data_IF_257906156178
#
_entry.id   IF_257906156178
#
_cell.length_a   1.000
_cell.length_b   1.000
_cell.length_c   1.000
_cell.angle_alpha   90.00
_cell.angle_beta   90.00
_cell.angle_gamma   90.00
#
_symmetry.space_group_name_H-M   'P 1'
#
loop_
_entity.id
_entity.type
_entity.pdbx_description
1 polymer ?
#
# COMPACT_ATOMS: atom_id res chain seq x y z
N UNK A 1 -10.84 20.12 -7.04
CA UNK A 1 -12.29 19.19 -7.76
C UNK A 1 -12.64 21.08 -8.62
N UNK A 2 -12.81 21.89 -8.30
CA UNK A 2 -12.65 23.38 -9.31
C UNK A 2 -11.84 23.55 -10.43
N UNK A 3 -10.38 23.38 -9.50
CA UNK A 3 -9.45 23.54 -10.04
C UNK A 3 -8.98 22.60 -11.37
N UNK A 4 -9.30 21.54 -11.28
CA UNK A 4 -9.14 20.01 -11.84
C UNK A 4 -10.51 20.26 -13.13
N UNK A 5 -11.73 20.44 -12.89
CA UNK A 5 -12.39 20.64 -13.76
C UNK A 5 -12.40 21.39 -15.04
N UNK A 6 -11.55 22.83 -14.37
CA UNK A 6 -11.65 24.27 -15.30
C UNK A 6 -10.42 23.85 -16.12
N UNK A 7 -9.10 23.17 -15.50
CA UNK A 7 -7.98 22.59 -16.34
C UNK A 7 -8.45 21.87 -17.42
N UNK A 8 -9.10 20.77 -16.83
CA UNK A 8 -9.97 19.61 -18.17
C UNK A 8 -10.72 20.27 -18.83
N UNK A 9 -11.49 20.89 -18.81
CA UNK A 9 -12.29 22.07 -19.50
C UNK A 9 -11.48 22.72 -20.66
N UNK A 10 -10.57 23.57 -20.12
CA UNK A 10 -9.38 24.32 -21.09
C UNK A 10 -8.59 23.26 -22.14
N UNK A 11 -8.57 21.99 -22.06
CA UNK A 11 -8.24 21.11 -22.35
C UNK A 11 -8.90 20.28 -23.71
N UNK A 12 -10.30 20.09 -23.01
CA UNK A 12 -11.25 20.00 -24.24
C UNK A 12 -11.47 21.13 -25.37
N UNK A 13 -11.30 22.20 -25.09
CA UNK A 13 -11.95 23.17 -25.36
C UNK A 13 -10.31 23.81 -26.63
N UNK A 14 -9.63 23.25 -26.05
CA UNK A 14 -8.41 23.69 -26.87
C UNK A 14 -8.42 22.51 -27.97
N UNK A 15 -8.71 21.12 -27.73
CA UNK A 15 -7.92 20.15 -28.54
C UNK A 15 -9.65 19.57 -29.18
N UNK A 16 -10.27 19.32 -28.29
CA UNK A 16 -11.71 19.60 -28.79
C UNK A 16 -12.03 17.81 -27.74
N UNK A 17 -12.96 17.37 -27.85
CA UNK A 17 -13.20 16.04 -26.58
C UNK A 17 -12.79 14.68 -27.37
N UNK A 18 -12.88 14.75 -28.86
CA UNK A 18 -12.24 13.21 -29.19
C UNK A 18 -10.97 12.86 -29.30
N UNK A 19 -10.40 14.23 -29.39
CA UNK A 19 -8.62 14.07 -28.93
C UNK A 19 -8.65 13.81 -28.15
N UNK A 20 -9.39 14.23 -26.82
CA UNK A 20 -8.63 14.38 -25.35
C UNK A 20 -8.76 13.06 -24.72
N UNK A 21 -10.04 12.46 -25.34
CA UNK A 21 -10.65 11.45 -25.06
C UNK A 21 -9.74 10.03 -25.43
N UNK A 22 -9.66 10.19 -26.53
CA UNK A 22 -8.66 9.16 -27.58
C UNK A 22 -7.00 9.36 -26.47
N UNK A 23 -6.41 10.44 -26.39
CA UNK A 23 -5.33 10.46 -25.76
C UNK A 23 -5.16 9.71 -24.55
N UNK A 24 -6.13 9.97 -23.90
CA UNK A 24 -6.41 9.09 -22.85
C UNK A 24 -6.45 7.50 -23.09
N UNK A 25 -7.11 7.32 -23.47
CA UNK A 25 -7.60 5.44 -24.19
C UNK A 25 -5.70 5.00 -24.57
N UNK A 26 -5.36 6.21 -25.80
CA UNK A 26 -4.13 5.56 -25.69
C UNK A 26 -2.86 5.76 -24.77
N UNK A 27 -2.92 6.39 -23.86
CA UNK A 27 -2.02 6.52 -22.47
C UNK A 27 -2.24 5.26 -21.82
N UNK A 28 -3.55 4.80 -21.39
CA UNK A 28 -4.41 3.57 -20.79
C UNK A 28 -3.81 2.51 -21.68
N UNK A 29 -4.21 2.25 -22.60
CA UNK A 29 -3.67 1.11 -23.28
C UNK A 29 -1.88 0.90 -23.56
N UNK A 30 -0.75 2.16 -23.67
CA UNK A 30 0.22 1.78 -23.57
C UNK A 30 0.66 1.55 -21.87
N UNK A 31 0.08 1.78 -20.89
CA UNK A 31 0.28 1.44 -19.53
C UNK A 31 0.01 -0.10 -19.52
N UNK A 32 -1.11 -0.55 -19.95
CA UNK A 32 -1.63 -1.97 -20.07
C UNK A 32 -0.33 -2.78 -20.75
N UNK A 33 -0.50 -2.18 -21.93
CA UNK A 33 0.94 -2.89 -22.35
C UNK A 33 2.26 -3.45 -22.00
N UNK A 34 2.66 -2.67 -21.43
CA UNK A 34 3.89 -2.28 -20.12
C UNK A 34 3.75 -3.29 -19.36
N UNK A 35 2.88 -3.51 -18.46
CA UNK A 35 2.42 -4.28 -17.22
C UNK A 35 2.37 -5.81 -17.54
N UNK A 36 1.70 -5.59 -18.91
CA UNK A 36 1.48 -7.03 -19.69
C UNK A 36 2.91 -7.61 -19.68
N UNK A 37 4.00 -6.74 -20.62
CA UNK A 37 5.16 -6.97 -21.36
C UNK A 37 5.73 -7.50 -19.64
N UNK A 38 5.78 -6.49 -18.78
CA UNK A 38 6.42 -7.00 -17.61
C UNK A 38 6.16 -8.73 -16.95
N UNK A 39 4.81 -8.71 -16.51
CA UNK A 39 4.21 -9.54 -16.43
C UNK A 39 4.64 -10.93 -16.83
N UNK A 40 4.87 -10.85 -18.33
CA UNK A 40 5.37 -12.10 -18.67
C UNK A 40 6.73 -12.60 -18.59
N UNK A 41 7.65 -11.76 -17.49
CA UNK A 41 9.09 -11.90 -17.65
C UNK A 41 8.67 -12.61 -15.76
N UNK A 42 7.76 -12.51 -15.35
CA UNK A 42 7.62 -13.72 -14.02
C UNK A 42 7.09 -15.15 -14.51
N UNK A 43 7.89 -15.93 -14.25
CA UNK A 43 7.71 -17.32 -13.76
C UNK A 43 6.16 -17.84 -14.23
N UNK A 44 5.74 -18.31 -15.16
CA UNK A 44 4.13 -18.87 -14.64
C UNK A 44 3.94 -19.95 -14.02
N UNK A 45 3.46 -19.87 -13.11
CA UNK A 45 2.60 -20.63 -11.63
C UNK A 45 2.21 -20.09 -10.33
N UNK A 46 1.92 -21.13 -9.55
CA UNK A 46 0.85 -20.36 -8.45
C UNK A 46 1.97 -20.49 -7.54
N UNK A 47 1.64 -19.68 -6.94
CA UNK A 47 2.59 -19.08 -5.24
C UNK A 47 2.00 -18.57 -4.08
N UNK A 48 2.21 -19.39 -3.23
CA UNK A 48 1.60 -19.00 -1.82
C UNK A 48 2.49 -18.29 -0.79
N UNK A 49 2.46 -17.54 0.37
CA UNK A 49 2.60 -17.28 1.19
C UNK A 49 2.28 -16.95 2.45
N UNK A 50 1.83 -17.13 3.69
CA UNK A 50 1.89 -16.50 4.94
C UNK A 50 2.20 -16.04 5.52
N UNK A 51 1.93 -14.39 6.28
CA UNK A 51 2.43 -13.58 7.50
C UNK A 51 1.13 -13.68 8.05
N UNK A 52 1.69 -13.03 9.26
CA UNK A 52 0.64 -12.85 10.43
C UNK A 52 0.84 -11.71 11.02
N UNK A 53 -0.25 -10.71 11.53
CA UNK A 53 -0.55 -9.83 12.71
C UNK A 53 -0.60 -10.16 14.02
N UNK A 54 -0.11 -9.50 14.84
CA UNK A 54 -0.11 -10.52 16.25
C UNK A 54 -1.24 -10.71 16.92
N UNK A 55 -2.07 -10.02 16.67
CA UNK A 55 -3.48 -9.64 17.61
C UNK A 55 -4.54 -8.69 16.85
N UNK A 56 -5.57 -8.77 17.37
CA UNK A 56 -6.69 -7.71 16.88
C UNK A 56 -6.87 -6.58 18.10
N UNK A 57 -6.09 -6.59 18.95
CA UNK A 57 -6.23 -5.83 20.20
C UNK A 57 -7.34 -5.54 21.12
N UNK A 58 -7.52 -7.01 20.81
CA UNK A 58 -8.59 -7.56 21.44
C UNK A 58 -8.69 -9.17 22.24
N UNK A 59 -8.69 -9.89 21.46
CA UNK A 59 -8.59 -11.27 21.32
C UNK A 59 -6.38 -11.60 21.54
N UNK A 60 -6.35 -11.05 22.61
CA UNK A 60 -4.64 -11.10 22.18
C UNK A 60 -3.62 -12.18 22.04
N UNK A 61 -2.85 -12.20 21.47
CA UNK A 61 -2.08 -13.32 21.57
C UNK A 61 -2.38 -14.40 20.09
N UNK A 62 -3.92 -14.13 19.93
CA UNK A 62 -4.14 -14.39 18.65
C UNK A 62 -4.44 -14.26 17.22
N UNK A 63 -2.93 -14.70 17.07
CA UNK A 63 -2.50 -14.64 15.20
C UNK A 63 -3.30 -14.26 14.67
N UNK A 64 -3.41 -13.10 13.73
CA UNK A 64 -3.87 -12.86 12.46
C UNK A 64 -3.87 -13.08 11.14
N UNK A 65 -3.93 -14.33 10.76
CA UNK A 65 -2.78 -14.88 9.15
C UNK A 65 -3.54 -14.02 8.22
N UNK A 66 -2.38 -13.59 7.28
CA UNK A 66 -2.26 -13.30 5.94
C UNK A 66 -2.22 -14.15 4.65
N UNK A 67 -3.03 -14.98 4.72
CA UNK A 67 -2.19 -15.86 3.50
C UNK A 67 -2.77 -15.18 2.06
N UNK A 68 -1.94 -15.38 0.96
CA UNK A 68 -2.23 -14.71 0.14
C UNK A 68 -1.68 -16.08 -1.11
N UNK A 69 -2.25 -16.15 -2.42
CA UNK A 69 -2.45 -17.01 -3.56
C UNK A 69 -2.21 -15.89 -4.78
N UNK A 70 -0.87 -16.11 -4.81
CA UNK A 70 -0.70 -15.42 -5.89
C UNK A 70 -0.34 -16.24 -8.01
N UNK A 71 -1.60 -16.15 -9.02
CA UNK A 71 -1.52 -16.86 -9.99
C UNK A 71 -0.88 -16.43 -10.88
N UNK A 72 0.51 -16.32 -11.83
CA UNK A 72 0.72 -15.88 -12.99
C UNK A 72 0.40 -16.97 -14.27
N UNK A 73 0.53 -16.57 -14.97
CA UNK A 73 -0.40 -17.12 -16.45
C UNK A 73 -0.22 -15.96 -17.34
N UNK A 74 1.04 -16.18 -18.08
CA UNK A 74 1.21 -15.37 -19.44
C UNK A 74 1.33 -14.19 -19.00
N UNK A 75 0.42 -13.16 -19.69
CA UNK A 75 0.83 -11.79 -19.20
C UNK A 75 -0.59 -11.34 -18.27
N UNK A 76 -0.94 -12.43 -17.71
CA UNK A 76 -2.05 -12.25 -16.14
C UNK A 76 -1.55 -12.11 -15.26
N UNK A 77 -1.40 -11.67 -13.80
CA UNK A 77 -1.54 -11.93 -12.33
C UNK A 77 -2.93 -12.26 -11.92
N UNK A 78 -3.08 -12.57 -11.14
CA UNK A 78 -4.39 -13.08 -9.82
C UNK A 78 -3.60 -12.87 -8.98
N UNK A 79 -4.25 -12.22 -7.89
CA UNK A 79 -4.29 -12.25 -6.24
C UNK A 79 -5.39 -12.71 -5.75
N UNK A 80 -5.30 -13.49 -5.30
CA UNK A 80 -6.45 -14.20 -4.43
C UNK A 80 -6.22 -14.15 -3.09
N UNK A 81 -6.98 -13.62 -1.96
CA UNK A 81 -7.36 -13.30 -0.73
C UNK A 81 -8.19 -14.06 -0.13
N UNK A 82 -8.89 -14.52 -0.83
CA UNK A 82 -10.05 -16.00 -0.02
C UNK A 82 -9.37 -16.20 0.80
N UNK A 83 -8.23 -16.70 0.70
CA UNK A 83 -7.72 -17.60 2.65
C UNK A 83 -6.62 -16.31 3.57
N UNK A 84 -7.33 -15.02 3.50
CA UNK A 84 -6.85 -14.33 4.17
C UNK A 84 -7.84 -14.49 5.69
N UNK A 85 -7.63 -14.55 6.65
CA UNK A 85 -8.18 -14.13 7.95
C UNK A 85 -9.63 -13.58 7.69
N UNK A 86 -10.24 -14.51 8.45
CA UNK A 86 -11.96 -13.36 8.67
C UNK A 86 -11.74 -12.27 9.88
N UNK A 87 -12.86 -10.92 9.14
CA UNK A 87 -12.55 -10.13 9.68
C UNK A 87 -12.67 -10.48 11.14
N UNK A 88 -12.39 -9.45 12.35
CA UNK A 88 -11.97 -9.73 13.65
C UNK A 88 -13.01 -8.67 14.23
N UNK A 89 -12.76 -8.85 15.75
CA UNK A 89 -13.88 -8.12 16.58
C UNK A 89 -13.04 -7.18 16.95
N UNK A 90 -11.68 -7.24 16.96
CA UNK A 90 -11.13 -5.41 16.84
C UNK A 90 -10.59 -4.57 15.91
N UNK A 91 -9.56 -3.58 16.30
CA UNK A 91 -10.29 -2.69 14.52
C UNK A 91 -9.40 -2.81 14.09
N UNK A 92 -8.47 -3.82 14.09
CA UNK A 92 -7.64 -4.44 12.97
C UNK A 92 -8.35 -4.65 11.78
N UNK A 93 -8.77 -4.03 11.00
CA UNK A 93 -10.21 -5.02 9.65
C UNK A 93 -9.86 -3.77 8.71
N UNK A 94 -10.43 -3.91 7.79
CA UNK A 94 -9.86 -2.47 6.25
C UNK A 94 -11.07 -2.74 5.57
N UNK A 95 -11.57 -1.72 4.77
CA UNK A 95 -12.81 -2.29 3.90
C UNK A 95 -12.44 -2.57 2.61
N UNK A 96 -13.54 -3.07 1.48
CA UNK A 96 -12.90 -3.93 0.65
C UNK A 96 -12.23 -3.38 -0.51
N UNK A 97 -12.09 -2.12 -0.46
CA UNK A 97 -10.94 -1.41 -1.35
C UNK A 97 -9.24 -1.55 -1.00
N UNK A 98 -9.32 -1.84 0.54
CA UNK A 98 -7.69 -2.02 0.55
C UNK A 98 -7.52 -3.20 -0.02
N UNK A 99 -8.06 -4.16 0.19
CA UNK A 99 -7.58 -5.48 -0.74
C UNK A 99 -6.70 -5.57 -2.01
N UNK A 100 -7.88 -4.78 -2.52
CA UNK A 100 -7.54 -4.48 -4.10
C UNK A 100 -6.20 -3.25 -4.31
N UNK A 101 -6.38 -2.37 -3.23
CA UNK A 101 -5.80 -1.52 -3.06
C UNK A 101 -4.02 -2.05 -2.84
N UNK A 102 -3.58 -2.53 -1.78
CA UNK A 102 -2.53 -3.52 -1.64
C UNK A 102 -2.07 -4.42 -2.72
N UNK A 103 -3.25 -4.98 -3.10
CA UNK A 103 -3.03 -6.00 -4.70
C UNK A 103 -1.93 -4.75 -6.17
N UNK A 104 -3.03 -3.81 -6.16
CA UNK A 104 -2.09 -2.66 -6.92
C UNK A 104 -1.33 -2.49 -6.61
N UNK A 105 -0.78 -2.03 -5.53
CA UNK A 105 0.63 -1.51 -5.23
C UNK A 105 1.35 -2.32 -4.96
N UNK A 106 1.89 -3.93 -4.87
CA UNK A 106 2.36 -4.96 -5.12
C UNK A 106 2.68 -5.26 -6.37
N UNK A 107 1.37 -4.87 -7.19
CA UNK A 107 1.63 -5.42 -8.77
C UNK A 107 2.52 -4.32 -9.31
N UNK A 108 1.96 -3.04 -8.66
CA UNK A 108 3.24 -2.05 -9.24
C UNK A 108 4.44 -2.01 -9.54
N UNK A 109 5.03 -2.26 -7.54
CA UNK A 109 6.39 -2.38 -7.80
C UNK A 109 6.84 -3.44 -8.47
N UNK A 110 6.05 -4.39 -8.95
CA UNK A 110 6.63 -5.39 -9.91
C UNK A 110 6.52 -5.54 -11.40
N UNK A 111 5.73 -4.53 -11.62
CA UNK A 111 5.33 -4.32 -13.43
C UNK A 111 5.58 -3.02 -14.09
N UNK A 112 5.85 -1.68 -12.65
CA UNK A 112 6.18 -0.46 -13.67
C UNK A 112 7.48 -0.37 -13.31
N UNK A 113 7.53 0.42 -14.44
CA UNK A 113 8.81 1.20 -14.59
C UNK A 113 9.26 2.38 -13.66
N UNK A 114 9.93 2.96 -12.91
CA UNK A 114 10.33 3.85 -12.10
C UNK A 114 9.55 5.18 -12.06
N UNK A 115 9.60 5.55 -13.80
CA UNK A 115 9.90 6.57 -14.55
C UNK A 115 8.35 7.02 -15.31
N UNK A 116 7.65 5.79 -15.30
CA UNK A 116 5.95 5.52 -15.60
C UNK A 116 5.24 6.40 -15.15
N UNK A 117 4.23 6.81 -15.76
CA UNK A 117 2.91 7.87 -14.87
C UNK A 117 1.93 5.81 -14.51
N UNK A 118 1.50 5.84 -13.28
CA UNK A 118 0.82 5.01 -12.77
C UNK A 118 -0.95 5.53 -13.13
N UNK A 119 -1.62 4.69 -14.27
CA UNK A 119 -3.12 5.04 -14.52
C UNK A 119 -4.18 3.49 -14.39
N UNK A 120 -5.00 3.82 -14.53
CA UNK A 120 -5.83 2.13 -14.48
C UNK A 120 -5.65 1.33 -15.87
N UNK A 121 -5.45 1.42 -17.02
CA UNK A 121 -4.86 0.82 -18.05
C UNK A 121 -3.78 0.50 -16.91
N UNK A 122 -2.87 0.44 -16.28
CA UNK A 122 -1.62 -0.38 -15.71
C UNK A 122 -2.35 -1.84 -14.62
N UNK A 123 -3.24 -1.67 -14.53
CA UNK A 123 -3.74 -2.54 -13.52
C UNK A 123 -5.03 -3.19 -14.27
N UNK A 124 -5.35 -3.12 -15.93
CA UNK A 124 -5.86 -3.77 -16.46
C UNK A 124 -5.34 -5.42 -16.38
N UNK A 125 -4.28 -5.78 -16.37
CA UNK A 125 -3.04 -7.18 -16.30
C UNK A 125 -3.11 -7.94 -14.76
N UNK A 126 -4.16 -7.16 -14.05
CA UNK A 126 -4.16 -7.52 -12.40
C UNK A 126 -5.52 -8.15 -12.44
N UNK A 127 -6.05 -9.57 -11.78
CA UNK A 127 -7.22 -9.81 -11.27
C UNK A 127 -6.71 -10.15 -9.58
N UNK A 128 -8.29 -9.57 -8.89
CA UNK A 128 -8.00 -9.68 -7.87
C UNK A 128 -9.27 -10.57 -7.08
N UNK A 129 -9.00 -11.56 -6.34
CA UNK A 129 -10.15 -12.71 -5.97
C UNK A 129 -9.94 -11.93 -4.09
N UNK A 130 -11.09 -10.63 -3.93
CA UNK A 130 -11.42 -10.04 -2.57
C UNK A 130 -12.71 -10.43 -2.15
N UNK A 131 -13.22 -11.93 -1.58
CA UNK A 131 -14.27 -12.11 -1.05
C UNK A 131 -14.67 -10.89 0.56
N UNK A 132 -15.97 -10.78 0.30
CA UNK A 132 -16.37 -10.31 1.73
C UNK A 132 -15.99 -10.73 3.19
N UNK A 133 -16.43 -10.17 3.87
CA UNK A 133 -15.95 -10.78 5.62
C UNK A 133 -14.61 -11.30 5.89
N UNK A 134 -13.17 -10.62 5.11
CA UNK A 134 -12.15 -10.76 5.51
C UNK A 134 -11.79 -9.42 6.51
N UNK A 135 -10.75 -9.33 6.82
CA UNK A 135 -9.75 -8.49 7.58
C UNK A 135 -9.59 -7.53 6.14
N UNK A 136 -9.20 -7.70 5.30
CA UNK A 136 -9.15 -6.98 3.61
C UNK A 136 -10.12 -6.31 3.69
N UNK A 137 -11.48 -6.88 3.78
CA UNK A 137 -12.88 -7.07 2.60
C UNK A 137 -13.98 -6.95 4.02
N UNK A 138 -13.80 -6.18 5.19
CA UNK A 138 -14.70 -6.50 6.22
C UNK A 138 -16.01 -5.75 5.65
N UNK A 139 -16.83 -6.23 6.67
CA UNK A 139 -18.59 -5.73 6.04
C UNK A 139 -19.17 -5.35 7.46
N UNK A 140 -19.42 -4.21 7.80
CA UNK A 140 -20.16 -3.51 8.68
C UNK A 140 -20.78 -4.91 9.95
N UNK A 141 -20.85 -4.86 10.99
CA UNK A 141 -19.95 -3.63 11.62
C UNK A 141 -19.00 -3.59 12.51
N UNK A 142 -17.81 -4.47 11.77
CA UNK A 142 -16.47 -4.27 11.64
C UNK A 142 -16.12 -3.31 12.21
N UNK A 143 -15.63 -2.81 13.27
CA UNK A 143 -14.58 -2.21 13.71
C UNK A 143 -12.96 -1.51 12.71
N UNK A 144 -13.12 -0.26 12.48
CA UNK A 144 -11.93 -0.10 11.07
C UNK A 144 -11.12 0.89 11.77
N UNK A 145 -10.02 1.05 12.47
CA UNK A 145 -9.55 2.05 12.72
C UNK A 145 -8.20 1.69 12.43
N UNK A 146 -7.23 0.62 12.45
CA UNK A 146 -5.88 0.85 12.02
C UNK A 146 -5.46 -0.30 10.74
N UNK A 147 -6.32 0.31 10.10
CA UNK A 147 -6.58 -0.41 8.50
C UNK A 147 -5.07 -0.21 7.86
N UNK A 148 -4.41 0.85 7.90
CA UNK A 148 -3.01 0.37 7.51
C UNK A 148 -1.99 -0.60 7.37
N UNK A 149 -1.65 -1.30 8.42
CA UNK A 149 -0.84 -2.19 8.91
C UNK A 149 -1.58 -3.35 7.92
N UNK A 150 -2.52 -3.96 7.68
CA UNK A 150 -3.24 -5.00 6.89
C UNK A 150 -3.21 -4.63 5.80
N UNK A 151 -2.87 -4.01 4.55
CA UNK A 151 -2.77 -4.11 3.45
C UNK A 151 -1.37 -3.68 3.21
N UNK A 152 -0.37 -3.25 4.49
CA UNK A 152 1.00 -3.60 3.84
C UNK A 152 1.40 -4.49 4.39
N UNK A 153 1.20 -5.74 5.16
CA UNK A 153 0.94 -6.84 5.47
C UNK A 153 0.57 -8.22 3.86
N UNK A 154 -0.24 -7.42 3.34
CA UNK A 154 -0.49 -8.12 2.45
C UNK A 154 0.44 -8.27 1.12
N UNK A 155 0.67 -6.53 0.89
CA UNK A 155 1.88 -6.42 -0.09
C UNK A 155 2.88 -7.17 0.38
N UNK A 156 3.76 -7.08 1.73
CA UNK A 156 4.64 -8.41 2.22
C UNK A 156 4.55 -9.47 1.63
N UNK A 157 3.29 -9.97 1.77
CA UNK A 157 3.24 -11.45 1.47
C UNK A 157 2.97 -11.81 0.20
N UNK A 158 2.79 -11.00 -0.45
CA UNK A 158 2.52 -11.25 -2.25
C UNK A 158 4.26 -11.07 -2.75
N UNK A 159 5.29 -10.28 -2.33
CA UNK A 159 6.66 -10.37 -2.39
C UNK A 159 7.00 -11.58 -1.72
N UNK A 160 6.78 -12.12 -0.42
CA UNK A 160 7.23 -13.55 -0.10
C UNK A 160 6.54 -14.24 -0.87
N UNK A 161 5.34 -14.57 -1.88
CA UNK A 161 5.38 -15.60 -2.40
C UNK A 161 5.74 -15.76 -3.60
N UNK A 162 6.21 -14.42 -4.07
CA UNK A 162 7.11 -14.56 -5.57
C UNK A 162 8.38 -14.79 -5.35
N UNK A 163 9.36 -14.53 -4.05
CA UNK A 163 10.62 -14.24 -3.98
C UNK A 163 11.44 -15.56 -4.37
N UNK A 164 10.53 -17.07 -4.51
CA UNK A 164 11.41 -18.04 -4.78
C UNK A 164 11.63 -17.89 -6.64
N UNK A 165 10.68 -16.82 -7.27
CA UNK A 165 10.46 -16.78 -8.33
C UNK A 165 11.27 -15.67 -9.39
N UNK A 166 11.13 -14.57 -8.37
CA UNK A 166 11.74 -13.27 -8.90
C UNK A 166 12.75 -12.79 -8.20
N UNK A 167 13.63 -13.35 -7.14
CA UNK A 167 14.20 -12.71 -5.96
C UNK A 167 15.21 -11.39 -5.67
N UNK A 168 15.16 -11.07 -7.31
CA UNK A 168 16.02 -9.56 -7.87
C UNK A 168 15.30 -8.21 -8.03
N UNK A 169 13.87 -9.21 -7.88
CA UNK A 169 12.46 -7.82 -7.78
C UNK A 169 12.00 -7.38 -6.88
N UNK A 170 11.72 -8.43 -5.50
CA UNK A 170 11.48 -8.40 -4.49
C UNK A 170 11.90 -8.03 -3.37
N UNK A 171 11.41 -7.10 -2.06
CA UNK A 171 12.44 -6.80 -1.01
C UNK A 171 11.83 -7.72 0.21
N UNK A 172 13.19 -8.34 0.92
CA UNK A 172 13.16 -9.29 1.91
C UNK A 172 11.74 -8.62 3.42
N UNK A 173 10.83 -7.38 2.74
CA UNK A 173 9.78 -7.40 3.84
C UNK A 173 10.26 -5.49 4.17
N UNK A 174 9.14 -4.62 4.61
CA UNK A 174 9.32 -3.56 4.68
C UNK A 174 8.82 -3.37 6.30
N UNK A 175 8.77 -1.99 6.77
CA UNK A 175 7.94 -1.87 8.63
C UNK A 175 6.50 -1.58 7.82
N UNK A 176 6.04 -2.51 8.15
CA UNK A 176 4.82 -2.50 7.39
C UNK A 176 3.38 -2.02 8.13
N UNK A 177 3.98 -0.59 9.22
CA UNK A 177 2.72 0.18 9.90
C UNK A 177 3.67 0.99 9.90
N UNK A 178 2.94 2.08 10.33
CA UNK A 178 3.41 3.83 10.56
C UNK A 178 3.29 4.05 11.97
N UNK A 179 4.68 4.07 12.56
CA UNK A 179 5.21 4.01 14.10
C UNK A 179 4.33 5.38 14.46
N UNK A 180 3.34 5.76 14.93
CA UNK A 180 3.05 7.29 15.47
C UNK A 180 2.84 7.44 16.75
N UNK A 181 3.24 8.26 17.81
CA UNK A 181 3.05 9.25 19.02
C UNK A 181 2.22 10.32 19.49
N UNK A 182 1.05 10.51 19.62
CA UNK A 182 0.07 11.10 19.87
C UNK A 182 0.51 11.80 21.29
N UNK A 183 0.46 13.20 21.42
CA UNK A 183 1.05 13.74 22.48
C UNK A 183 -0.44 14.90 22.27
N UNK A 184 -1.10 14.85 24.14
CA UNK A 184 -1.80 16.10 24.22
C UNK A 184 -2.00 16.42 25.54
N UNK A 185 -1.29 17.73 25.55
CA UNK A 185 -2.05 18.66 27.05
C UNK A 185 -2.72 19.96 26.61
N UNK A 186 -2.09 20.90 27.97
CA UNK A 186 -1.99 22.24 28.25
C UNK A 186 -0.74 22.46 27.91
N UNK A 187 -0.52 24.03 27.25
CA UNK A 187 0.17 24.94 27.17
C UNK A 187 0.17 25.65 28.23
N UNK A 188 1.46 25.52 29.24
CA UNK A 188 1.47 26.12 30.58
C UNK A 188 1.02 27.82 30.57
N UNK A 189 0.45 28.44 31.48
CA UNK A 189 -0.19 29.42 31.62
C UNK A 189 -0.79 30.20 30.20
N UNK A 190 -1.48 29.12 28.89
CA UNK A 190 -2.01 29.77 28.23
C UNK A 190 -4.34 28.72 28.58
N UNK A 191 -3.38 27.85 28.88
CA UNK A 191 -5.00 26.85 29.10
C UNK A 191 -5.36 26.36 27.97
N UNK A 192 -4.07 26.38 26.71
CA UNK A 192 -4.75 26.07 25.47
C UNK A 192 -4.90 24.71 25.71
N UNK A 193 -5.58 24.04 25.15
CA UNK A 193 -5.00 22.30 24.23
C UNK A 193 -4.93 22.54 23.32
N UNK A 194 -3.21 21.68 22.90
CA UNK A 194 -2.59 21.36 22.09
C UNK A 194 -2.42 19.54 22.41
N UNK A 195 -2.36 19.36 20.46
CA UNK A 195 -2.18 18.20 20.29
C UNK A 195 -1.47 17.86 19.17
N UNK A 196 -0.34 17.00 19.04
CA UNK A 196 1.01 16.86 18.07
C UNK A 196 1.18 15.83 18.37
N UNK A 197 1.51 14.97 17.05
CA UNK A 197 2.05 13.77 16.32
C UNK A 197 3.07 13.77 16.15
N UNK A 198 3.87 12.66 16.45
CA UNK A 198 6.16 12.77 16.27
C UNK A 198 5.66 11.45 15.16
N UNK A 199 4.92 11.24 14.12
CA UNK A 199 4.73 10.54 13.19
C UNK A 199 4.64 10.98 11.62
N UNK A 200 4.57 10.41 10.55
CA UNK A 200 5.45 9.35 10.64
C UNK A 200 6.62 8.56 10.68
N UNK A 201 6.49 7.76 11.48
CA UNK A 201 8.21 6.67 11.89
C UNK A 201 8.08 5.84 11.17
N UNK A 202 9.35 5.90 10.52
CA UNK A 202 9.47 4.79 9.41
C UNK A 202 10.42 3.93 10.32
N UNK A 203 10.41 2.55 10.05
CA UNK A 203 11.44 1.11 10.40
C UNK A 203 12.73 0.81 9.34
N UNK A 204 12.05 1.24 8.03
CA UNK A 204 13.11 0.73 7.20
C UNK A 204 12.51 -0.20 6.26
N UNK A 205 13.35 -0.58 5.01
CA UNK A 205 12.74 -1.36 4.09
C UNK A 205 13.71 -2.66 4.31
N UNK A 206 13.96 -3.89 3.67
CA UNK A 206 14.71 -4.93 3.98
C UNK A 206 15.57 -4.96 2.48
N UNK A 207 16.38 -5.63 2.59
CA UNK A 207 17.41 -5.76 1.44
C UNK A 207 16.73 -6.34 0.42
N UNK A 208 17.13 -6.13 -0.59
CA UNK A 208 16.93 -7.15 -2.15
C UNK A 208 18.27 -7.60 -2.00
N UNK A 209 18.18 -8.85 -3.22
CA UNK A 209 19.18 -9.80 -3.33
C UNK A 209 20.84 -9.22 -3.54
N UNK A 210 20.55 -7.77 -4.75
CA UNK A 210 21.24 -6.99 -5.50
C UNK A 210 21.88 -5.86 -4.68
N UNK A 211 21.07 -5.65 -3.13
CA UNK A 211 21.49 -4.03 -2.64
C UNK A 211 20.58 -4.31 -1.37
N UNK A 212 21.78 -3.08 -0.28
CA UNK A 212 21.21 -3.59 1.10
C UNK A 212 19.41 -2.60 1.18
N UNK A 213 18.98 -2.75 1.94
CA UNK A 213 17.48 -2.00 2.59
C UNK A 213 18.05 -0.55 2.53
N UNK A 214 16.75 0.23 2.62
CA UNK A 214 16.94 1.59 3.06
C UNK A 214 16.64 1.91 4.39
N UNK A 215 17.56 2.87 4.94
CA UNK A 215 16.85 2.34 6.63
C UNK A 215 15.70 3.80 6.59
N UNK A 216 15.32 3.68 7.88
CA UNK A 216 14.02 4.98 8.27
C UNK A 216 13.16 5.75 7.28
N UNK A 217 13.02 4.59 6.19
CA UNK A 217 11.82 4.90 5.38
C UNK A 217 10.75 4.57 5.95
N UNK A 218 9.17 5.07 5.89
CA UNK A 218 8.31 4.79 6.43
C UNK A 218 7.52 3.24 5.46
N UNK A 219 6.27 2.64 5.38
CA UNK A 219 5.97 1.37 4.40
C UNK A 219 5.36 2.12 3.07
N UNK A 220 5.38 0.69 2.49
CA UNK A 220 5.34 0.77 0.93
C UNK A 220 4.17 2.12 0.29
N UNK A 221 3.47 2.31 1.26
CA UNK A 221 2.20 3.44 0.44
C UNK A 221 2.25 4.91 0.59
N UNK A 222 3.43 5.17 1.73
CA UNK A 222 4.24 6.33 1.89
C UNK A 222 5.89 6.82 1.19
N UNK A 223 5.84 5.84 0.19
CA UNK A 223 7.46 5.42 -0.05
C UNK A 223 8.56 6.58 -0.34
N UNK A 224 7.96 7.93 -0.20
CA UNK A 224 9.12 8.77 -0.12
C UNK A 224 9.26 9.58 1.00
N UNK A 225 8.49 8.98 2.13
CA UNK A 225 8.36 10.02 3.41
C UNK A 225 9.49 9.14 4.64
N UNK A 226 10.62 10.42 4.87
CA UNK A 226 11.76 10.09 5.79
C UNK A 226 11.26 10.82 7.16
N UNK A 227 11.75 9.95 8.06
CA UNK A 227 11.62 10.58 9.56
C UNK A 227 11.59 11.58 9.66
N UNK A 228 11.17 12.42 10.74
CA UNK A 228 11.45 14.17 11.02
C UNK A 228 12.24 14.23 11.54
N UNK A 229 13.33 14.87 11.24
CA UNK A 229 14.69 14.85 12.69
C UNK A 229 14.24 15.01 14.31
N UNK A 230 14.47 14.68 15.42
CA UNK A 230 13.74 15.09 16.74
C UNK A 230 14.00 16.76 16.67
N UNK A 231 15.45 16.91 16.69
CA UNK A 231 16.07 18.55 16.78
C UNK A 231 14.93 19.42 16.22
N UNK A 232 14.39 19.13 15.23
CA UNK A 232 13.50 20.17 14.06
C UNK A 232 11.91 19.90 14.80
N UNK A 233 11.45 19.01 15.50
CA UNK A 233 10.72 18.11 16.02
C UNK A 233 10.35 20.05 17.62
N UNK A 234 11.63 19.29 18.19
CA UNK A 234 11.84 20.27 19.47
C UNK A 234 11.92 21.50 19.22
N UNK A 235 12.28 21.98 18.19
CA UNK A 235 12.60 23.92 17.81
C UNK A 235 10.66 24.00 17.46
N UNK A 236 10.07 23.30 16.94
CA UNK A 236 8.72 23.45 16.76
C UNK A 236 7.87 23.17 17.65
N UNK A 237 7.95 22.73 18.87
CA UNK A 237 7.34 22.01 19.70
C UNK A 237 7.40 21.79 21.24
N UNK A 238 7.14 22.35 22.62
CA UNK A 238 7.59 22.14 23.87
C UNK A 238 7.86 20.50 24.29
N UNK A 239 8.77 20.04 23.43
CA UNK A 239 8.85 18.95 23.29
C UNK A 239 10.47 18.49 23.27
N UNK A 240 10.63 17.68 24.86
CA UNK A 240 12.06 17.01 24.32
C UNK A 240 12.24 15.73 24.14
N UNK A 241 13.31 14.69 23.40
CA UNK A 241 13.13 13.83 23.16
C UNK A 241 14.91 13.22 23.99
N UNK A 242 14.22 12.23 24.53
CA UNK A 242 15.44 11.65 25.70
C UNK A 242 15.79 10.37 25.07
#
# INVERSE_FOLDING_TARGET
VRTGERRFSELLDRYGQDEVLGAIDDIMDQSERAARERTLSIPDGTYEAESFMDDDGVDIGKHIPIRVKVIVAGDRMTVDLSNVSKQVRGFYNSGPTTGYGASQVAFKCLTSPTDYPINDGSFRALEVINPPGRVVSAVRPAPMRSWMTIPMTVVDTIFKALAPAIPDRVIAGHFADLGNATMFGFVPDEGRMIITSTGPIGGGWGAKKTEDGVSATVCINDGDTHNSPVELMETKYPIVYE
#
